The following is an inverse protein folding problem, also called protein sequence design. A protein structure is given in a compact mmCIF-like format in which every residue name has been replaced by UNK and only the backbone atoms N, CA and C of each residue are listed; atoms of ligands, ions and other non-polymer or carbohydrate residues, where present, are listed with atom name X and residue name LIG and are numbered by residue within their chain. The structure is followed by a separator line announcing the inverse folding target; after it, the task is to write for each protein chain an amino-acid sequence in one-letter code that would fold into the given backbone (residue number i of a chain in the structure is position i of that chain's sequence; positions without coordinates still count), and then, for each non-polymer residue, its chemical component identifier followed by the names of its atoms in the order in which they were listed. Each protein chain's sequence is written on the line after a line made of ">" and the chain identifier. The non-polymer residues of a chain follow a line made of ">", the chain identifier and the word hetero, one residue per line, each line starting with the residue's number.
data_IF_895146783662
#
_entry.id   IF_895146783662
#
_cell.length_a   1.000
_cell.length_b   1.000
_cell.length_c   1.000
_cell.angle_alpha   90.00
_cell.angle_beta   90.00
_cell.angle_gamma   90.00
#
_symmetry.space_group_name_H-M   'P 1'
#
loop_
_entity.id
_entity.type
_entity.pdbx_description
1 polymer ?
#
# COMPACT_ATOMS: atom_id res chain seq x y z
N UNK A 1 15.78 -9.86 -0.55
CA UNK A 1 14.97 -8.82 -0.38
C UNK A 1 16.23 -7.15 -0.66
N UNK A 2 15.43 -6.62 -1.14
CA UNK A 2 16.10 -5.08 -1.29
C UNK A 2 16.22 -4.20 0.36
N UNK A 3 17.13 -3.53 0.49
CA UNK A 3 17.56 -2.93 1.34
C UNK A 3 18.54 -4.05 2.65
N UNK A 4 18.17 -2.69 3.96
CA UNK A 4 19.15 -3.85 5.25
C UNK A 4 18.53 -3.71 6.07
N UNK A 5 17.04 -3.76 6.62
CA UNK A 5 16.36 -3.77 7.33
C UNK A 5 16.30 -4.95 8.26
N UNK A 6 16.28 -6.32 7.50
CA UNK A 6 16.74 -7.39 8.25
C UNK A 6 17.74 -8.00 7.68
N UNK A 7 17.87 -9.30 8.68
CA UNK A 7 19.45 -9.97 8.56
C UNK A 7 19.53 -10.70 7.08
N UNK A 8 17.99 -11.26 6.90
CA UNK A 8 18.05 -11.29 5.53
C UNK A 8 18.29 -10.41 3.86
N UNK A 9 18.01 -9.42 4.33
CA UNK A 9 18.09 -8.21 3.22
C UNK A 9 19.87 -8.56 2.56
N UNK A 10 19.47 -8.41 1.23
CA UNK A 10 20.46 -8.34 0.53
C UNK A 10 21.15 -9.84 0.16
N UNK A 11 20.73 -10.66 1.05
CA UNK A 11 20.61 -12.33 0.48
C UNK A 11 19.79 -12.75 -0.29
N UNK A 12 20.92 -13.73 -1.24
CA UNK A 12 20.21 -14.35 -2.24
C UNK A 12 19.85 -16.00 -2.05
N UNK A 13 18.63 -15.91 -2.32
CA UNK A 13 17.84 -17.23 -2.02
C UNK A 13 17.95 -18.07 -2.97
N UNK A 14 19.07 -18.90 -3.34
CA UNK A 14 18.57 -19.74 -4.69
C UNK A 14 17.42 -20.65 -4.92
N UNK A 15 17.23 -21.19 -3.69
CA UNK A 15 16.44 -22.43 -3.21
C UNK A 15 14.55 -21.66 -3.40
N UNK A 16 14.93 -20.26 -3.26
CA UNK A 16 12.67 -20.09 -3.04
C UNK A 16 12.36 -20.00 -4.41
N UNK A 17 12.85 -20.08 -5.29
CA UNK A 17 12.23 -19.72 -7.05
C UNK A 17 11.61 -21.63 -7.21
N UNK A 18 12.96 -22.20 -7.35
CA UNK A 18 12.30 -23.75 -7.71
C UNK A 18 11.17 -24.43 -6.12
N UNK A 19 11.26 -23.87 -5.74
CA UNK A 19 10.53 -24.42 -4.45
C UNK A 19 8.80 -23.64 -4.71
N UNK A 20 8.75 -23.02 -5.47
CA UNK A 20 7.28 -22.08 -5.77
C UNK A 20 6.84 -22.71 -7.17
N UNK A 21 7.87 -22.93 -8.20
CA UNK A 21 7.58 -23.93 -9.54
C UNK A 21 7.17 -25.26 -8.77
N UNK A 22 7.69 -25.93 -8.03
CA UNK A 22 7.36 -27.06 -8.01
C UNK A 22 6.12 -27.16 -6.81
N UNK A 23 5.67 -26.28 -6.22
CA UNK A 23 4.59 -26.87 -5.14
C UNK A 23 3.38 -25.87 -5.65
N UNK A 24 3.40 -24.81 -6.18
CA UNK A 24 2.50 -23.98 -6.46
C UNK A 24 2.11 -24.25 -8.29
N UNK A 25 2.48 -24.43 -8.78
CA UNK A 25 2.12 -24.86 -10.28
C UNK A 25 2.24 -23.42 -11.10
N UNK A 26 3.05 -22.25 -10.29
CA UNK A 26 3.26 -21.05 -11.22
C UNK A 26 4.15 -20.64 -12.02
N UNK A 27 3.65 -19.89 -13.40
CA UNK A 27 4.54 -19.36 -14.14
C UNK A 27 5.16 -18.15 -13.73
N UNK A 28 6.54 -17.80 -12.94
CA UNK A 28 6.97 -16.70 -12.53
C UNK A 28 7.10 -15.63 -13.86
N UNK A 29 7.31 -15.87 -15.25
CA UNK A 29 7.23 -14.91 -15.88
C UNK A 29 5.45 -14.81 -16.62
N UNK A 30 4.71 -15.29 -15.78
CA UNK A 30 3.57 -14.23 -16.41
C UNK A 30 3.54 -13.69 -15.26
N UNK A 31 2.61 -12.38 -15.72
CA UNK A 31 3.01 -11.28 -14.30
C UNK A 31 1.89 -10.26 -14.97
N UNK A 32 0.93 -10.55 -13.44
CA UNK A 32 -0.52 -9.76 -13.72
C UNK A 32 -0.20 -8.21 -13.43
N UNK A 33 -0.62 -7.17 -14.54
CA UNK A 33 -0.47 -5.61 -14.25
C UNK A 33 -1.49 -5.81 -13.03
N UNK A 34 -0.76 -4.48 -12.19
CA UNK A 34 -1.30 -3.98 -10.84
C UNK A 34 -1.49 -2.53 -11.03
N UNK A 35 -2.25 -1.57 -10.28
CA UNK A 35 -2.43 -0.18 -10.75
C UNK A 35 -1.60 0.54 -9.73
N UNK A 36 -1.08 1.64 -10.44
CA UNK A 36 -0.12 2.21 -9.45
C UNK A 36 -1.17 3.57 -8.80
N UNK A 37 -0.38 3.67 -7.59
CA UNK A 37 -0.85 4.95 -6.23
C UNK A 37 -1.30 6.08 -7.24
N UNK A 38 -0.35 6.41 -8.16
CA UNK A 38 -0.21 7.63 -9.36
C UNK A 38 -1.46 7.55 -9.75
N UNK A 39 -2.00 6.53 -10.40
CA UNK A 39 -3.45 6.39 -11.43
C UNK A 39 -4.54 6.50 -10.94
N UNK A 40 -4.71 5.77 -8.97
CA UNK A 40 -5.95 6.26 -8.30
C UNK A 40 -6.54 7.63 -8.08
N UNK A 41 -7.55 7.63 -8.50
CA UNK A 41 -8.71 8.71 -8.70
C UNK A 41 -9.32 8.63 -6.84
N UNK A 42 -8.64 9.45 -6.02
CA UNK A 42 -8.78 9.65 -4.50
C UNK A 42 -9.96 11.02 -4.98
N UNK A 43 -11.15 10.40 -4.31
CA UNK A 43 -11.95 11.67 -4.18
C UNK A 43 -11.70 12.86 -3.23
N UNK A 44 -12.12 14.09 -3.62
CA UNK A 44 -12.08 14.80 -2.69
C UNK A 44 -12.55 14.90 -1.05
N UNK A 45 -11.62 15.19 -0.50
CA UNK A 45 -12.11 15.59 1.29
C UNK A 45 -13.79 16.45 1.41
N UNK A 46 -14.48 15.83 1.83
CA UNK A 46 -15.96 16.77 2.47
C UNK A 46 -15.51 17.43 3.68
N UNK A 47 -14.85 19.06 3.48
CA UNK A 47 -14.50 20.04 4.50
C UNK A 47 -15.46 20.68 4.98
N UNK A 48 -15.66 21.05 6.48
CA UNK A 48 -16.41 21.65 7.27
C UNK A 48 -15.01 22.53 7.94
N UNK A 49 -15.47 23.92 7.40
CA UNK A 49 -15.07 25.02 8.12
C UNK A 49 -14.51 25.46 9.68
N UNK A 50 -15.91 25.12 10.22
CA UNK A 50 -15.76 25.27 11.75
C UNK A 50 -15.26 24.39 12.65
N UNK A 51 -15.15 22.96 12.11
CA UNK A 51 -14.49 21.77 13.02
C UNK A 51 -12.84 21.94 12.68
N UNK A 52 -12.72 22.86 11.19
CA UNK A 52 -11.04 22.56 10.64
C UNK A 52 -10.45 23.77 12.16
N UNK A 53 -11.28 25.03 12.07
CA UNK A 53 -10.71 26.39 12.81
C UNK A 53 -10.30 25.91 14.20
N UNK A 54 -11.69 24.79 15.02
CA UNK A 54 -11.70 24.67 16.25
C UNK A 54 -10.16 22.82 15.99
N UNK A 55 -10.06 22.53 15.37
CA UNK A 55 -8.88 21.82 15.04
C UNK A 55 -7.39 22.56 15.38
N UNK A 56 -7.22 23.74 14.39
CA UNK A 56 -6.05 24.77 14.20
C UNK A 56 -6.54 25.54 15.75
N UNK A 57 -7.32 26.15 16.99
CA UNK A 57 -7.44 26.53 17.43
C UNK A 57 -7.05 25.55 19.01
N UNK A 58 -7.29 24.17 18.67
CA UNK A 58 -6.85 22.71 19.60
C UNK A 58 -5.23 22.42 19.52
N UNK A 59 -4.43 23.27 18.28
CA UNK A 59 -3.25 22.76 18.04
C UNK A 59 -3.01 21.35 17.85
N UNK A 60 -3.87 20.70 17.29
CA UNK A 60 -4.09 19.22 16.44
C UNK A 60 -3.30 19.10 15.62
N UNK A 61 -2.78 18.14 15.10
CA UNK A 61 -1.81 17.99 13.87
C UNK A 61 -2.89 17.28 13.37
N UNK A 62 -3.39 17.28 12.36
CA UNK A 62 -4.21 16.91 11.16
C UNK A 62 -3.94 16.92 9.49
N UNK A 63 -4.25 15.92 9.08
CA UNK A 63 -3.80 16.13 7.25
C UNK A 63 -4.88 15.11 6.44
N UNK A 64 -5.47 16.06 5.16
CA UNK A 64 -6.74 15.75 4.46
C UNK A 64 -5.61 15.50 3.34
N UNK A 65 -4.39 15.16 3.29
CA UNK A 65 -3.78 14.66 1.86
C UNK A 65 -4.17 13.18 1.36
N UNK A 66 -4.50 13.38 0.02
CA UNK A 66 -5.23 12.05 -0.63
C UNK A 66 -4.07 10.79 -0.09
N UNK A 67 -3.06 11.07 -0.14
CA UNK A 67 -2.16 9.79 -0.42
C UNK A 67 -2.41 9.21 1.34
N UNK A 68 -2.49 10.31 2.18
CA UNK A 68 -2.44 9.91 4.25
C UNK A 68 -3.82 9.37 3.94
N UNK A 69 -4.68 9.63 3.53
CA UNK A 69 -6.20 8.77 3.73
C UNK A 69 -6.48 7.64 2.61
N UNK A 70 -5.94 7.76 1.96
CA UNK A 70 -5.65 5.91 1.03
C UNK A 70 -4.76 5.02 2.05
N UNK A 71 -3.92 5.82 2.73
CA UNK A 71 -2.92 4.73 3.22
C UNK A 71 -3.37 4.06 4.61
N UNK A 72 -4.42 4.87 4.97
CA UNK A 72 -5.09 5.04 6.43
C UNK A 72 -6.75 4.26 5.85
N UNK A 73 -7.06 3.89 5.32
CA UNK A 73 -8.26 3.72 4.39
C UNK A 73 -8.81 1.59 4.23
N UNK A 74 -7.21 1.60 4.20
CA UNK A 74 -7.41 -0.05 4.39
C UNK A 74 -6.51 -0.95 5.23
N UNK A 75 -6.87 -2.40 5.90
CA UNK A 75 -5.90 -3.28 6.54
C UNK A 75 -5.19 -3.90 5.88
N UNK A 76 -5.25 -5.14 6.24
CA UNK A 76 -4.38 -5.68 5.59
C UNK A 76 -4.66 -7.45 4.85
N UNK A 77 -5.74 -7.55 4.50
CA UNK A 77 -7.04 -8.36 4.33
C UNK A 77 -6.46 -8.46 2.33
N UNK A 78 -6.33 -9.41 1.78
CA UNK A 78 -6.29 -9.64 0.66
C UNK A 78 -7.81 -8.98 -0.46
N UNK A 79 -8.65 -8.80 0.45
CA UNK A 79 -9.64 -8.26 -0.75
C UNK A 79 -9.30 -6.77 -1.11
N UNK A 80 -8.63 -6.25 0.51
CA UNK A 80 -8.35 -4.19 0.36
C UNK A 80 -6.67 -4.57 -0.04
N UNK A 81 -6.02 -5.37 -0.66
CA UNK A 81 -5.14 -4.65 -1.49
C UNK A 81 -5.80 -4.99 -2.96
N UNK A 82 -6.37 -6.16 -2.89
CA UNK A 82 -6.76 -6.73 -4.72
C UNK A 82 -7.56 -5.38 -5.05
N UNK A 83 -8.43 -4.78 -4.28
CA UNK A 83 -9.72 -3.59 -4.84
C UNK A 83 -8.98 -2.25 -4.85
N UNK A 84 -7.77 -1.94 -3.92
CA UNK A 84 -6.92 -0.71 -4.13
C UNK A 84 -5.77 -0.50 -5.15
N UNK A 85 -5.53 -1.66 -5.49
CA UNK A 85 -4.52 -2.25 -6.21
C UNK A 85 -4.83 -2.78 -7.73
N UNK A 86 -6.06 -3.28 -7.82
CA UNK A 86 -6.48 -3.87 -9.14
C UNK A 86 -7.38 -3.31 -10.79
#
# INVERSE_FOLDING_TARGET
>A
MAGDKYDMSGQVMPQFRPWFEANLGVDIDYKTPSQKITDLQIPRPVENEEIYDELQKANISFTNAPRMRLMRAHGHTVREADTEFG
#
